data_IF_366999806203
#
_entry.id   IF_366999806203
#
_cell.length_a   1.000
_cell.length_b   1.000
_cell.length_c   1.000
_cell.angle_alpha   90.00
_cell.angle_beta   90.00
_cell.angle_gamma   90.00
#
_symmetry.space_group_name_H-M   'P 1'
#
loop_
_entity.id
_entity.type
_entity.pdbx_description
1 polymer ?
#
# COMPACT_ATOMS: atom_id res chain seq x y z
N UNK A 1 -31.37 -7.03 -28.72
CA UNK A 1 -31.68 -6.29 -27.25
C UNK A 1 -30.27 -6.28 -26.73
N UNK A 2 -29.76 -5.49 -26.52
CA UNK A 2 -28.28 -5.06 -26.07
C UNK A 2 -27.97 -5.45 -24.95
N UNK A 3 -27.57 -6.46 -24.41
CA UNK A 3 -27.12 -6.69 -22.42
C UNK A 3 -25.91 -5.81 -22.20
N UNK A 4 -26.67 -5.01 -21.82
CA UNK A 4 -25.84 -3.95 -21.35
C UNK A 4 -25.52 -4.42 -20.17
N UNK A 5 -23.95 -4.85 -19.92
CA UNK A 5 -23.15 -5.37 -18.72
C UNK A 5 -22.87 -3.70 -18.21
N UNK A 6 -23.48 -4.17 -16.88
CA UNK A 6 -23.03 -3.14 -16.06
C UNK A 6 -21.79 -2.95 -15.17
N UNK A 7 -20.74 -2.62 -16.14
CA UNK A 7 -19.74 -2.03 -16.31
C UNK A 7 -19.79 -1.90 -14.66
N UNK A 8 -19.49 -2.02 -12.96
CA UNK A 8 -18.74 -1.02 -11.96
C UNK A 8 -18.40 0.17 -12.37
N UNK A 9 -19.16 1.10 -12.41
CA UNK A 9 -18.83 2.86 -12.43
C UNK A 9 -17.55 3.07 -11.62
N UNK A 10 -16.23 3.30 -11.80
CA UNK A 10 -15.26 3.13 -11.23
C UNK A 10 -15.46 5.07 -10.70
N UNK A 11 -15.70 4.72 -9.59
CA UNK A 11 -15.45 6.68 -8.68
C UNK A 11 -14.27 7.20 -9.18
N UNK A 12 -14.32 7.48 -9.87
CA UNK A 12 -12.79 8.76 -10.20
C UNK A 12 -12.52 9.66 -9.30
N UNK A 13 -13.75 10.23 -8.69
CA UNK A 13 -13.86 11.35 -7.68
C UNK A 13 -12.86 10.20 -6.18
N UNK A 14 -13.01 9.10 -5.80
CA UNK A 14 -11.85 8.47 -5.32
C UNK A 14 -10.81 8.70 -5.49
N UNK A 15 -10.27 8.00 -7.04
CA UNK A 15 -8.99 8.30 -7.37
C UNK A 15 -8.33 9.61 -7.18
N UNK A 16 -8.91 10.55 -7.47
CA UNK A 16 -8.31 11.76 -6.95
C UNK A 16 -7.96 12.38 -6.17
N UNK A 17 -8.83 11.99 -4.87
CA UNK A 17 -8.49 12.01 -3.55
C UNK A 17 -7.45 11.47 -2.92
N UNK A 18 -7.23 9.96 -3.86
CA UNK A 18 -6.14 9.07 -3.30
C UNK A 18 -4.81 10.13 -3.86
N UNK A 19 -4.70 10.78 -4.85
CA UNK A 19 -3.32 11.31 -5.49
C UNK A 19 -3.12 12.80 -4.87
N UNK A 20 -4.25 13.31 -3.85
CA UNK A 20 -4.26 14.57 -3.01
C UNK A 20 -3.09 14.15 -1.83
N UNK A 21 -4.16 12.40 -1.04
CA UNK A 21 -3.37 12.12 -0.16
C UNK A 21 -2.49 11.81 -0.20
N UNK A 22 -1.71 11.29 -1.13
CA UNK A 22 -0.44 10.85 -2.03
C UNK A 22 0.46 11.70 -1.86
N UNK A 23 0.42 12.70 -2.44
CA UNK A 23 0.70 14.27 -2.99
C UNK A 23 1.17 14.78 -1.57
N UNK A 24 0.11 14.88 -0.64
CA UNK A 24 0.45 15.38 0.79
C UNK A 24 1.17 14.55 1.87
N UNK A 25 1.52 13.27 1.50
CA UNK A 25 2.38 12.58 2.25
C UNK A 25 3.91 12.64 1.22
N UNK A 26 3.29 12.88 0.35
CA UNK A 26 5.12 13.21 -0.83
C UNK A 26 5.82 14.43 -0.06
N UNK A 27 5.11 15.59 0.20
CA UNK A 27 5.26 16.35 0.94
C UNK A 27 5.77 16.59 2.04
N UNK A 28 5.21 15.89 2.93
CA UNK A 28 6.06 15.64 4.34
C UNK A 28 7.19 14.68 4.31
N UNK A 29 7.41 13.73 3.72
CA UNK A 29 8.64 13.06 3.14
C UNK A 29 9.33 13.99 3.04
N UNK A 30 9.30 15.06 1.81
CA UNK A 30 10.26 15.97 1.19
C UNK A 30 10.64 16.82 2.25
N UNK A 31 9.73 17.45 3.00
CA UNK A 31 9.56 18.17 4.12
C UNK A 31 10.81 18.24 5.40
N UNK A 32 11.42 16.73 5.45
CA UNK A 32 11.87 16.64 6.96
C UNK A 32 13.02 16.67 6.68
N UNK A 33 13.38 17.80 7.48
CA UNK A 33 14.34 17.42 8.83
C UNK A 33 12.98 17.59 9.68
N UNK A 34 13.27 16.43 10.80
CA UNK A 34 12.19 15.42 11.95
C UNK A 34 12.15 16.41 13.12
N UNK A 35 11.26 17.38 12.68
CA UNK A 35 10.21 18.69 13.79
C UNK A 35 8.92 18.16 13.85
N UNK A 36 9.08 17.46 15.25
CA UNK A 36 7.62 17.19 15.70
C UNK A 36 6.58 18.28 16.16
N UNK A 37 6.83 19.64 15.99
CA UNK A 37 6.15 20.96 16.21
C UNK A 37 5.54 21.25 14.73
N UNK A 38 6.47 20.85 14.10
CA UNK A 38 5.75 21.53 12.56
C UNK A 38 4.52 20.88 11.92
N UNK A 39 3.54 22.09 11.76
CA UNK A 39 1.87 21.39 11.19
C UNK A 39 2.28 20.39 10.33
N UNK A 40 3.31 20.79 9.09
CA UNK A 40 3.29 19.72 7.84
C UNK A 40 3.69 17.96 8.50
N UNK A 41 4.27 18.25 9.74
CA UNK A 41 4.28 16.91 10.42
C UNK A 41 2.99 15.82 10.70
N UNK A 42 1.69 16.72 11.17
CA UNK A 42 0.56 16.36 11.34
C UNK A 42 -0.22 15.70 10.51
N UNK A 43 -0.46 16.98 9.16
CA UNK A 43 -0.91 16.81 8.37
C UNK A 43 -0.33 15.48 7.18
N UNK A 44 0.85 15.01 7.41
CA UNK A 44 1.52 13.78 6.51
C UNK A 44 0.67 12.64 7.66
N UNK A 45 0.42 13.10 8.53
CA UNK A 45 0.15 11.49 9.46
C UNK A 45 -1.27 11.39 9.52
N UNK A 46 -2.19 12.46 8.69
CA UNK A 46 -3.97 12.45 8.36
C UNK A 46 -3.84 12.12 7.00
N UNK A 47 -2.70 12.57 6.05
CA UNK A 47 -2.78 12.01 4.93
C UNK A 47 -2.62 10.29 4.81
N UNK A 48 -1.51 10.08 5.62
CA UNK A 48 -1.82 8.42 5.50
C UNK A 48 -2.88 7.73 5.93
N UNK A 49 -3.19 8.22 7.02
CA UNK A 49 -4.92 7.52 7.61
C UNK A 49 -5.95 7.92 6.53
N UNK A 50 -5.82 9.26 5.83
CA UNK A 50 -6.96 9.27 4.35
C UNK A 50 -6.63 8.45 3.55
N UNK A 51 -5.76 8.15 3.28
CA UNK A 51 -4.98 7.34 2.60
C UNK A 51 -5.38 5.35 2.27
N UNK A 52 -5.31 5.27 3.50
CA UNK A 52 -6.01 3.91 4.14
C UNK A 52 -7.01 3.60 3.83
N UNK A 53 -8.21 4.97 4.29
CA UNK A 53 -9.65 4.72 4.51
C UNK A 53 -9.97 4.74 2.76
N UNK A 54 -9.87 5.53 2.21
CA UNK A 54 -10.14 5.75 0.90
C UNK A 54 -9.83 4.11 0.24
N UNK A 55 -8.24 3.97 0.08
CA UNK A 55 -8.31 2.47 -0.13
C UNK A 55 -9.31 1.40 0.21
N UNK A 56 -9.48 1.30 1.32
CA UNK A 56 -10.28 0.33 2.07
C UNK A 56 -11.83 1.11 1.35
N UNK A 57 -12.48 1.80 1.15
CA UNK A 57 -13.62 2.38 0.69
C UNK A 57 -13.61 2.17 -0.75
N UNK A 58 -13.29 1.99 -1.69
CA UNK A 58 -13.28 1.64 -2.74
C UNK A 58 -12.91 0.62 -3.39
N UNK A 59 -12.35 -0.17 -2.52
CA UNK A 59 -12.23 -1.85 -2.55
C UNK A 59 -13.38 -2.30 -1.95
N UNK A 60 -14.31 -1.65 -1.17
CA UNK A 60 -15.50 -2.05 -0.65
C UNK A 60 -16.47 -1.80 -1.86
N UNK A 61 -16.11 -0.61 -2.69
CA UNK A 61 -17.36 -0.05 -3.31
C UNK A 61 -17.23 -1.32 -4.20
N UNK A 62 -16.14 -1.50 -4.82
CA UNK A 62 -15.60 -2.42 -6.42
C UNK A 62 -16.49 -3.80 -5.83
N UNK A 63 -16.21 -4.07 -4.98
CA UNK A 63 -16.37 -5.56 -4.07
C UNK A 63 -17.33 -6.13 -3.73
N UNK A 64 -18.44 -5.19 -3.29
CA UNK A 64 -19.58 -5.20 -2.76
C UNK A 64 -20.78 -5.85 -3.30
N UNK A 65 -20.22 -6.08 -5.02
CA UNK A 65 -21.88 -6.93 -5.73
C UNK A 65 -21.29 -8.03 -5.96
N UNK A 66 -19.46 -7.81 -5.71
CA UNK A 66 -19.27 -9.41 -6.34
C UNK A 66 -18.44 -10.47 -5.30
N UNK A 67 -18.66 -10.26 -3.90
CA UNK A 67 -18.33 -11.09 -3.01
C UNK A 67 -19.52 -11.43 -2.26
N UNK A 68 -20.13 -12.17 -2.96
CA UNK A 68 -21.04 -13.02 -1.87
C UNK A 68 -20.75 -14.19 -1.70
N UNK A 69 -19.36 -14.64 -2.14
CA UNK A 69 -18.71 -15.88 -1.32
C UNK A 69 -17.67 -16.00 -1.37
N UNK A 70 -17.25 -16.55 -0.10
CA UNK A 70 -15.39 -16.61 0.71
C UNK A 70 -14.38 -17.13 -0.42
N UNK A 71 -14.99 -18.11 -1.76
CA UNK A 71 -14.77 -18.04 -2.72
C UNK A 71 -13.85 -17.15 -3.66
N UNK A 72 -14.58 -15.71 -3.69
CA UNK A 72 -14.58 -14.32 -4.36
C UNK A 72 -13.67 -13.66 -3.33
N UNK A 73 -14.01 -13.74 -2.00
CA UNK A 73 -12.66 -13.16 -1.61
C UNK A 73 -11.46 -13.38 -0.63
N UNK A 74 -11.27 -15.01 -1.35
CA UNK A 74 -10.15 -15.30 -0.96
C UNK A 74 -9.11 -15.17 -2.29
N UNK A 75 -9.67 -15.19 -3.88
CA UNK A 75 -9.18 -15.11 -4.95
C UNK A 75 -8.98 -13.09 -5.24
N UNK A 76 -9.56 -12.49 -4.12
CA UNK A 76 -8.83 -11.45 -4.01
C UNK A 76 -7.95 -11.12 -3.31
N UNK A 77 -7.62 -11.52 -2.22
CA UNK A 77 -6.40 -11.50 -1.07
C UNK A 77 -5.16 -12.38 -2.19
N UNK A 78 -5.49 -13.61 -2.31
CA UNK A 78 -4.70 -14.26 -3.40
C UNK A 78 -3.78 -13.28 -4.33
N UNK A 79 -4.32 -12.83 -5.01
CA UNK A 79 -3.99 -11.95 -6.40
C UNK A 79 -3.39 -10.81 -5.58
N UNK A 80 -3.84 -9.89 -4.64
CA UNK A 80 -2.98 -8.82 -3.60
C UNK A 80 -2.02 -9.17 -2.87
N UNK A 81 -1.84 -10.48 -2.44
CA UNK A 81 -0.58 -11.00 -2.12
C UNK A 81 0.80 -11.22 -2.84
N UNK A 82 0.36 -11.78 -4.09
CA UNK A 82 1.08 -12.42 -5.29
C UNK A 82 1.57 -11.10 -6.17
N UNK A 83 0.86 -9.80 -5.74
CA UNK A 83 1.33 -8.35 -5.78
C UNK A 83 2.70 -7.68 -5.74
N UNK A 84 2.43 -7.99 -3.57
CA UNK A 84 3.55 -7.43 -2.84
C UNK A 84 4.75 -8.74 -2.58
N UNK A 85 4.28 -9.31 -2.61
CA UNK A 85 5.48 -10.72 -2.08
C UNK A 85 6.48 -10.86 -3.16
N UNK A 86 6.66 -10.64 -4.61
CA UNK A 86 7.55 -10.57 -5.22
C UNK A 86 8.40 -9.56 -5.17
N UNK A 87 7.99 -8.28 -4.85
CA UNK A 87 8.80 -6.67 -4.80
C UNK A 87 9.43 -7.10 -3.36
N UNK A 88 8.24 -7.75 -2.17
CA UNK A 88 8.83 -7.79 -0.91
C UNK A 88 10.24 -8.65 -0.89
N UNK A 89 10.37 -10.40 -1.58
CA UNK A 89 11.60 -10.75 -1.79
C UNK A 89 12.41 -10.19 -2.84
N UNK A 90 12.42 -9.29 -3.89
CA UNK A 90 13.53 -9.21 -4.16
C UNK A 90 14.34 -7.65 -3.38
N UNK A 91 13.58 -7.18 -2.49
CA UNK A 91 14.26 -5.90 -1.61
C UNK A 91 14.66 -7.01 -0.32
N UNK A 92 14.29 -8.19 -0.18
CA UNK A 92 14.98 -9.05 0.65
C UNK A 92 16.56 -9.52 0.61
N UNK A 93 16.09 -10.25 -1.12
CA UNK A 93 17.36 -10.49 -1.71
C UNK A 93 18.38 -9.53 -1.76
N UNK A 94 18.32 -8.10 -2.62
CA UNK A 94 19.04 -7.08 -2.35
C UNK A 94 19.42 -6.65 -0.97
N UNK A 95 19.01 -6.83 -0.07
CA UNK A 95 19.32 -6.15 1.22
C UNK A 95 20.40 -7.56 1.44
N UNK A 96 20.38 -8.36 1.37
CA UNK A 96 21.19 -9.29 1.98
C UNK A 96 22.33 -9.87 1.16
N UNK A 97 22.25 -9.45 -0.14
CA UNK A 97 23.21 -9.64 -0.96
C UNK A 97 24.16 -8.03 -1.02
N UNK A 98 23.81 -7.32 -0.61
CA UNK A 98 24.46 -5.65 -0.20
C UNK A 98 25.13 -6.46 1.09
N UNK A 99 24.25 -6.81 2.07
CA UNK A 99 25.49 -6.84 3.62
C UNK A 99 26.38 -8.22 3.26
N UNK A 100 26.25 -9.07 2.31
CA UNK A 100 27.42 -10.23 1.89
C UNK A 100 28.39 -9.45 1.31
N UNK A 101 27.98 -8.67 0.17
CA UNK A 101 29.13 -7.74 -0.26
C UNK A 101 30.45 -7.20 0.27
N UNK A 102 29.45 -6.32 1.66
CA UNK A 102 30.23 -5.21 2.93
C UNK A 102 30.99 -5.98 3.53
N UNK A 103 30.69 -6.93 3.94
CA UNK A 103 31.39 -8.04 4.65
C UNK A 103 30.89 -8.04 6.44
N UNK A 104 29.09 -7.68 5.83
CA UNK A 104 28.55 -7.51 7.41
C UNK A 104 28.47 -8.94 8.20
N UNK A 105 28.69 -9.03 9.54
CA UNK A 105 28.04 -10.29 9.95
C UNK A 105 26.46 -10.21 9.69
N UNK A 106 25.71 -11.62 9.05
CA UNK A 106 24.17 -11.33 9.31
C UNK A 106 23.73 -11.94 10.35
N UNK A 107 23.42 -11.72 11.68
CA UNK A 107 22.74 -12.10 12.91
C UNK A 107 21.50 -12.44 12.25
N UNK A 108 21.11 -13.80 12.01
CA UNK A 108 19.79 -13.99 12.07
C UNK A 108 18.64 -13.05 12.35
N UNK A 109 18.93 -12.29 13.60
CA UNK A 109 17.93 -11.60 14.52
C UNK A 109 17.52 -10.89 13.76
N UNK A 110 19.08 -9.90 12.91
CA UNK A 110 18.32 -8.67 11.72
C UNK A 110 17.76 -9.08 10.94
N UNK A 111 17.94 -10.26 10.03
CA UNK A 111 17.10 -10.49 9.16
C UNK A 111 15.99 -10.98 9.21
N UNK A 112 15.48 -11.25 10.61
CA UNK A 112 13.93 -11.90 11.43
C UNK A 112 13.57 -10.75 11.74
N UNK A 113 13.93 -9.54 12.26
CA UNK A 113 13.40 -8.16 12.32
C UNK A 113 13.05 -8.06 10.82
N UNK A 114 14.10 -7.71 9.82
CA UNK A 114 13.70 -6.92 8.56
C UNK A 114 12.54 -7.63 7.47
N UNK A 115 12.33 -9.03 8.22
CA UNK A 115 11.30 -9.86 7.35
C UNK A 115 9.85 -9.68 8.12
N UNK A 116 9.77 -9.52 9.43
CA UNK A 116 8.71 -8.94 10.23
C UNK A 116 7.87 -7.85 9.78
#
# INVERSE_FOLDING_TARGET
MVSRSTKIERIVSLDYLRGIAALSILFYHYGRGYDPTNLLNKLGLYGVSMFFVLSGLSMAIVYHKKVNNLKSATRFFVKRIFRIFPLHILICCLFITYNLINGIELSLYQVFINFT
#
